data_IF_505654543172
#
_entry.id   IF_505654543172
#
_cell.length_a   1.000
_cell.length_b   1.000
_cell.length_c   1.000
_cell.angle_alpha   90.00
_cell.angle_beta   90.00
_cell.angle_gamma   90.00
#
_symmetry.space_group_name_H-M   'P 1'
#
loop_
_entity.id
_entity.type
_entity.pdbx_description
1 polymer ?
#
# COMPACT_ATOMS: atom_id res chain seq x y z
N UNK A 1 20.01 -18.34 18.16
CA UNK A 1 19.31 -17.15 18.97
C UNK A 1 17.59 -16.77 18.42
N UNK A 2 17.23 -17.14 17.70
CA UNK A 2 16.12 -16.91 17.25
C UNK A 2 14.73 -17.11 17.98
N UNK A 3 15.06 -17.76 18.96
CA UNK A 3 14.41 -18.24 20.09
C UNK A 3 13.99 -17.69 21.20
N UNK A 4 15.21 -16.40 21.35
CA UNK A 4 14.59 -15.61 22.81
C UNK A 4 13.95 -14.25 22.25
N UNK A 5 13.73 -14.42 20.98
CA UNK A 5 12.64 -13.11 20.64
C UNK A 5 11.27 -13.03 21.73
N UNK A 6 10.04 -13.72 21.16
CA UNK A 6 9.30 -14.30 22.36
C UNK A 6 8.95 -13.71 23.58
N UNK A 7 10.35 -14.36 24.22
CA UNK A 7 10.25 -13.43 25.54
C UNK A 7 10.59 -12.17 26.42
N UNK A 8 11.02 -11.43 24.95
CA UNK A 8 11.27 -9.74 24.96
C UNK A 8 10.04 -9.00 25.04
N UNK A 9 8.81 -9.51 24.20
CA UNK A 9 7.88 -8.84 24.03
C UNK A 9 6.95 -8.94 24.96
N UNK A 10 6.50 -7.79 25.66
CA UNK A 10 5.37 -7.35 26.65
C UNK A 10 4.10 -8.33 26.30
N UNK A 11 3.63 -8.91 27.20
CA UNK A 11 2.47 -9.97 27.03
C UNK A 11 1.60 -8.82 27.36
N UNK A 12 0.44 -8.18 25.96
CA UNK A 12 -0.35 -7.35 26.08
C UNK A 12 -1.24 -8.18 27.56
N UNK A 13 -1.46 -7.48 28.30
CA UNK A 13 -2.55 -7.71 29.44
C UNK A 13 -4.05 -7.12 29.09
N UNK A 14 -4.73 -8.17 28.93
CA UNK A 14 -6.10 -8.00 28.32
C UNK A 14 -7.13 -7.91 29.34
N UNK A 15 -6.70 -6.31 29.56
CA UNK A 15 -7.75 -5.69 30.58
C UNK A 15 -8.47 -5.56 29.67
N UNK A 16 -10.20 -5.64 29.98
CA UNK A 16 -11.30 -5.65 29.39
C UNK A 16 -11.14 -4.21 28.96
N UNK A 17 -11.61 -3.68 28.11
CA UNK A 17 -12.13 -2.20 27.67
C UNK A 17 -13.34 -1.91 28.08
N UNK A 18 -12.71 -0.96 29.12
CA UNK A 18 -14.10 -0.50 29.77
C UNK A 18 -14.75 0.58 29.65
N UNK A 19 -15.84 0.48 28.10
CA UNK A 19 -15.84 1.74 27.37
C UNK A 19 -16.80 2.63 27.96
N UNK A 20 -16.71 3.93 28.26
CA UNK A 20 -16.66 5.16 28.66
C UNK A 20 -18.02 5.65 28.31
N UNK A 21 -18.89 6.19 28.72
CA UNK A 21 -20.03 6.82 28.16
C UNK A 21 -19.63 8.20 27.13
N UNK A 22 -18.25 8.68 27.05
CA UNK A 22 -17.84 9.50 26.73
C UNK A 22 -17.11 8.32 25.40
N UNK A 23 -16.93 7.63 25.48
CA UNK A 23 -16.31 6.73 24.09
C UNK A 23 -17.46 6.24 22.76
N UNK A 24 -19.05 6.68 23.46
CA UNK A 24 -20.02 5.84 22.79
C UNK A 24 -20.08 7.34 21.94
N UNK A 25 -20.19 8.29 22.81
CA UNK A 25 -20.50 9.57 22.24
C UNK A 25 -19.55 10.82 21.32
N UNK A 26 -18.18 10.26 21.53
CA UNK A 26 -17.26 10.02 20.17
C UNK A 26 -17.98 9.13 19.09
N UNK A 27 -17.97 7.76 19.46
CA UNK A 27 -18.92 7.07 18.22
C UNK A 27 -19.89 7.49 17.33
N UNK A 28 -20.75 8.39 18.24
CA UNK A 28 -21.74 8.77 17.59
C UNK A 28 -21.71 9.70 16.96
N UNK A 29 -20.85 10.61 17.30
CA UNK A 29 -20.63 11.66 16.70
C UNK A 29 -19.40 11.85 15.18
N UNK A 30 -19.21 10.48 15.16
CA UNK A 30 -18.28 10.18 14.06
C UNK A 30 -19.26 9.15 13.05
N UNK A 31 -19.79 8.90 13.50
CA UNK A 31 -21.20 7.93 12.63
C UNK A 31 -21.84 9.45 12.12
N UNK A 32 -22.25 10.12 13.02
CA UNK A 32 -23.16 11.42 12.68
C UNK A 32 -22.42 12.24 11.23
N UNK A 33 -21.07 12.68 11.83
CA UNK A 33 -20.51 13.22 10.40
C UNK A 33 -20.43 12.49 9.28
N UNK A 34 -19.88 11.26 9.34
CA UNK A 34 -19.54 10.17 8.10
C UNK A 34 -21.12 10.40 7.56
N UNK A 35 -22.17 10.07 8.16
CA UNK A 35 -23.84 9.86 7.21
C UNK A 35 -24.00 11.36 6.69
N UNK A 36 -23.90 12.45 7.28
CA UNK A 36 -23.64 14.02 7.05
C UNK A 36 -23.32 13.95 5.31
N UNK A 37 -21.28 13.67 5.74
CA UNK A 37 -21.04 13.56 4.59
C UNK A 37 -20.98 12.90 3.06
N UNK A 38 -21.50 11.71 3.66
CA UNK A 38 -22.05 10.70 2.41
C UNK A 38 -23.41 11.36 1.87
N UNK A 39 -24.27 11.69 2.69
CA UNK A 39 -25.53 12.09 2.46
C UNK A 39 -25.09 13.19 1.33
N UNK A 40 -24.54 14.89 1.68
CA UNK A 40 -24.16 15.86 1.33
C UNK A 40 -23.80 15.49 -0.08
N UNK A 41 -22.44 14.62 -0.37
CA UNK A 41 -21.68 13.95 -1.27
C UNK A 41 -22.58 13.35 -2.68
N UNK A 42 -23.38 12.22 -2.23
CA UNK A 42 -24.53 11.67 -2.96
C UNK A 42 -25.43 12.96 -3.41
N UNK A 43 -26.09 13.96 -2.93
CA UNK A 43 -26.76 14.98 -3.60
C UNK A 43 -26.04 15.74 -4.46
N UNK A 44 -24.57 16.00 -4.45
CA UNK A 44 -24.09 16.67 -5.08
C UNK A 44 -23.70 16.13 -6.10
N UNK A 45 -23.21 15.02 -6.22
CA UNK A 45 -23.39 14.11 -7.29
C UNK A 45 -24.48 13.76 -8.20
N UNK A 46 -25.52 13.71 -7.46
CA UNK A 46 -27.09 13.42 -8.31
C UNK A 46 -27.17 15.10 -9.16
N UNK A 47 -27.06 16.18 -8.15
CA UNK A 47 -27.44 17.25 -9.06
C UNK A 47 -26.15 17.56 -10.10
N UNK A 48 -24.72 17.02 -10.14
CA UNK A 48 -23.98 17.02 -11.26
C UNK A 48 -24.11 16.22 -12.28
N UNK A 49 -24.61 15.32 -12.03
CA UNK A 49 -25.11 14.14 -12.98
C UNK A 49 -26.52 14.87 -13.85
N UNK A 50 -26.93 15.04 -13.07
CA UNK A 50 -28.52 15.75 -14.10
C UNK A 50 -28.05 16.98 -14.86
N UNK A 51 -27.21 18.04 -13.93
CA UNK A 51 -26.44 18.81 -14.86
C UNK A 51 -25.80 18.74 -16.36
N UNK A 52 -25.28 17.65 -16.63
CA UNK A 52 -24.66 16.93 -17.53
C UNK A 52 -25.49 15.95 -18.65
N UNK A 53 -26.85 15.56 -17.92
CA UNK A 53 -27.82 14.82 -18.43
C UNK A 53 -27.00 13.04 -18.22
N UNK A 54 -26.23 13.24 -17.36
CA UNK A 54 -26.15 11.64 -17.23
C UNK A 54 -26.93 10.92 -15.98
N UNK A 55 -27.26 9.76 -16.16
CA UNK A 55 -27.42 8.86 -15.37
C UNK A 55 -26.87 7.75 -14.81
N UNK A 56 -26.32 7.65 -13.59
CA UNK A 56 -25.55 7.14 -13.21
C UNK A 56 -25.73 5.56 -13.24
N UNK A 57 -24.86 4.58 -13.45
CA UNK A 57 -25.75 2.88 -13.46
C UNK A 57 -25.54 2.52 -12.45
N UNK A 58 -26.71 2.07 -12.22
CA UNK A 58 -27.14 1.73 -10.62
C UNK A 58 -26.35 0.33 -10.52
N UNK A 59 -25.68 -0.24 -11.00
CA UNK A 59 -25.29 -1.68 -11.29
C UNK A 59 -24.14 -1.38 -10.45
N UNK A 60 -23.52 -2.64 -9.58
CA UNK A 60 -22.47 -2.91 -8.32
C UNK A 60 -21.23 -2.71 -10.12
N UNK A 61 -19.97 -2.15 -9.61
CA UNK A 61 -18.63 -1.95 -10.25
C UNK A 61 -18.90 -3.71 -10.76
N UNK A 62 -18.63 -3.88 -12.24
CA UNK A 62 -18.59 -5.11 -12.84
C UNK A 62 -17.13 -5.03 -12.48
N UNK A 63 -16.52 -6.21 -11.98
CA UNK A 63 -15.51 -6.82 -12.05
C UNK A 63 -14.63 -6.88 -13.70
N UNK A 64 -13.77 -5.55 -13.76
CA UNK A 64 -12.98 -5.52 -15.31
C UNK A 64 -12.53 -6.98 -15.78
N UNK A 65 -13.17 -7.61 -16.23
CA UNK A 65 -12.39 -8.83 -16.80
C UNK A 65 -11.49 -8.05 -18.23
N UNK A 66 -9.94 -7.78 -17.52
CA UNK A 66 -8.78 -7.63 -18.54
C UNK A 66 -9.23 -9.03 -19.19
N UNK A 67 -8.48 -8.79 -20.92
CA UNK A 67 -8.17 -10.44 -21.70
C UNK A 67 -6.64 -10.44 -21.14
N UNK A 68 -6.19 -11.83 -21.73
CA UNK A 68 -5.26 -12.60 -21.34
C UNK A 68 -4.02 -11.25 -21.41
N UNK A 69 -4.25 -10.90 -22.51
CA UNK A 69 -2.99 -9.36 -22.90
C UNK A 69 -3.47 -8.29 -22.39
N UNK A 70 -4.13 -7.75 -21.49
CA UNK A 70 -4.24 -6.89 -20.55
C UNK A 70 -3.92 -7.16 -19.65
N UNK A 71 -3.77 -8.60 -19.20
CA UNK A 71 -3.33 -8.89 -17.44
C UNK A 71 -1.58 -8.31 -17.78
N UNK A 72 -1.69 -7.90 -16.55
CA UNK A 72 -0.14 -7.78 -15.84
C UNK A 72 0.96 -9.08 -15.79
N UNK A 73 1.58 -9.27 -16.35
CA UNK A 73 2.36 -10.27 -16.50
C UNK A 73 4.00 -9.93 -15.93
N UNK A 74 4.43 -10.91 -14.68
CA UNK A 74 5.81 -10.44 -14.52
C UNK A 74 6.56 -11.07 -15.44
N UNK A 75 7.68 -10.18 -15.95
CA UNK A 75 8.69 -10.93 -16.91
C UNK A 75 9.69 -10.83 -15.92
N UNK A 76 10.37 -12.49 -16.56
CA UNK A 76 11.66 -12.78 -16.43
C UNK A 76 12.74 -11.89 -16.66
N UNK A 77 13.54 -11.32 -15.25
CA UNK A 77 14.87 -10.47 -14.98
C UNK A 77 16.08 -11.28 -15.23
N UNK A 78 16.65 -10.71 -16.22
CA UNK A 78 18.04 -10.99 -16.40
C UNK A 78 18.81 -10.22 -15.29
N UNK A 79 20.29 -10.96 -15.33
CA UNK A 79 21.28 -10.20 -14.45
C UNK A 79 22.07 -9.37 -14.92
N UNK A 80 22.10 -9.73 -16.37
CA UNK A 80 23.01 -8.54 -17.32
C UNK A 80 21.49 -6.79 -16.83
N UNK A 81 20.04 -6.98 -17.06
CA UNK A 81 19.84 -6.06 -16.62
C UNK A 81 20.01 -5.18 -15.57
N UNK A 82 19.92 -6.09 -14.30
CA UNK A 82 19.87 -5.77 -13.10
C UNK A 82 21.67 -5.09 -13.31
N UNK A 83 22.19 -5.46 -13.19
CA UNK A 83 23.46 -4.85 -13.46
C UNK A 83 23.97 -4.01 -14.55
N UNK A 84 22.87 -3.68 -15.10
CA UNK A 84 23.09 -2.42 -16.17
C UNK A 84 22.58 -1.49 -15.05
N UNK A 85 21.28 -1.77 -14.62
CA UNK A 85 20.67 -0.78 -13.99
C UNK A 85 21.73 -0.05 -12.33
N UNK A 86 21.98 -0.80 -11.77
CA UNK A 86 22.82 -0.91 -10.54
C UNK A 86 24.08 -0.07 -10.85
N UNK A 87 24.77 -0.32 -12.01
CA UNK A 87 26.04 0.28 -12.55
C UNK A 87 25.54 1.91 -12.57
N UNK A 88 24.36 1.80 -13.45
CA UNK A 88 24.16 3.16 -13.89
C UNK A 88 23.77 4.45 -12.66
N UNK A 89 23.42 3.95 -11.43
CA UNK A 89 22.93 4.62 -9.75
C UNK A 89 24.11 5.42 -9.58
N UNK A 90 23.93 6.67 -9.68
CA UNK A 90 24.55 7.72 -8.69
C UNK A 90 25.20 7.56 -7.50
N UNK A 91 26.65 7.29 -7.14
CA UNK A 91 27.25 7.25 -6.18
C UNK A 91 27.09 8.60 -5.18
N UNK A 92 26.72 9.41 -5.35
CA UNK A 92 26.25 10.76 -4.57
C UNK A 92 25.04 10.56 -3.94
N UNK A 93 23.91 9.55 -4.31
CA UNK A 93 22.78 9.65 -4.09
C UNK A 93 22.20 9.24 -2.96
N UNK A 94 21.49 10.45 -1.92
CA UNK A 94 21.33 10.34 -0.77
C UNK A 94 20.66 8.76 -0.38
N UNK A 95 21.53 8.28 0.96
CA UNK A 95 20.98 6.67 0.68
C UNK A 95 19.51 6.61 1.59
N UNK A 96 18.75 5.40 1.47
CA UNK A 96 17.72 5.14 2.03
C UNK A 96 17.59 5.03 3.78
N UNK A 97 16.49 3.95 4.15
CA UNK A 97 16.77 4.35 5.77
C UNK A 97 17.18 3.42 5.71
N UNK A 98 18.18 2.47 5.16
CA UNK A 98 18.71 1.32 5.35
C UNK A 98 20.29 2.20 5.52
N UNK A 99 20.49 3.75 5.17
CA UNK A 99 21.94 4.25 5.34
C UNK A 99 23.23 3.31 4.22
N UNK A 100 22.21 2.75 3.42
CA UNK A 100 23.25 2.01 2.73
C UNK A 100 23.91 2.79 0.86
N UNK A 101 25.12 3.54 0.90
CA UNK A 101 25.18 3.78 0.24
C UNK A 101 25.67 3.14 -1.30
N UNK A 102 25.15 3.51 -2.77
CA UNK A 102 25.00 3.22 -3.69
C UNK A 102 26.04 2.83 -4.25
N UNK A 103 27.36 2.92 -3.83
CA UNK A 103 28.75 2.15 -4.06
C UNK A 103 28.67 1.08 -3.10
N UNK A 104 27.92 0.59 -2.22
CA UNK A 104 27.87 -0.51 -1.81
C UNK A 104 27.50 -1.52 -2.16
N UNK A 105 26.22 -0.94 -3.12
CA UNK A 105 25.62 -1.68 -3.59
C UNK A 105 25.85 -2.72 -4.83
N UNK A 106 26.97 -1.52 -5.81
CA UNK A 106 27.98 -1.86 -6.98
C UNK A 106 28.98 -2.84 -6.17
N UNK A 107 29.68 -2.56 -5.63
CA UNK A 107 30.60 -3.60 -4.81
C UNK A 107 29.65 -5.05 -4.76
N UNK A 108 29.02 -5.23 -3.85
CA UNK A 108 28.33 -6.37 -3.88
C UNK A 108 26.96 -6.73 -5.08
N UNK A 109 27.48 -6.30 -6.17
CA UNK A 109 26.51 -6.22 -7.21
C UNK A 109 26.60 -8.46 -7.74
N UNK A 110 27.95 -8.36 -7.79
CA UNK A 110 27.75 -9.79 -8.09
C UNK A 110 27.51 -10.97 -7.05
N UNK A 111 27.23 -10.60 -5.91
CA UNK A 111 27.02 -11.59 -4.60
C UNK A 111 25.18 -11.07 -5.03
N UNK A 112 24.56 -10.18 -5.19
CA UNK A 112 23.22 -10.20 -5.04
C UNK A 112 22.36 -10.63 -6.12
N UNK A 113 23.34 -10.30 -7.35
CA UNK A 113 22.13 -10.32 -9.21
C UNK A 113 21.97 -11.44 -8.92
N UNK A 114 22.26 -12.74 -8.49
CA UNK A 114 21.75 -14.15 -8.88
C UNK A 114 20.51 -14.00 -8.16
N UNK A 115 20.23 -13.77 -6.82
CA UNK A 115 19.59 -13.75 -5.93
C UNK A 115 18.68 -13.08 -6.17
N UNK A 116 18.50 -11.89 -6.48
CA UNK A 116 17.48 -10.98 -7.37
C UNK A 116 16.80 -11.22 -8.64
N UNK A 117 16.99 -12.00 -9.38
CA UNK A 117 17.16 -12.95 -10.89
C UNK A 117 16.78 -14.09 -10.62
N UNK A 118 16.87 -15.35 -9.53
CA UNK A 118 15.94 -16.13 -9.64
C UNK A 118 14.81 -16.44 -9.07
N UNK A 119 14.19 -16.54 -10.16
CA UNK A 119 12.68 -16.72 -10.38
C UNK A 119 11.83 -17.99 -9.95
#
# INVERSE_FOLDING_TARGET
MWKVIPTCIPKKTTGKKSFSNHDKSVANNFNEFFTAVGSITVMKIKSLAKENNYTPSQLPPVPTSYTESDQFTFQPVECSLVEYIVKSMPDNKATGIDKVPTRVIKDCLPVIAPWITSS
#
